data_IF_975815630298
#
_entry.id   IF_975815630298
#
_cell.length_a   1.000
_cell.length_b   1.000
_cell.length_c   1.000
_cell.angle_alpha   90.00
_cell.angle_beta   90.00
_cell.angle_gamma   90.00
#
_symmetry.space_group_name_H-M   'P 1'
#
loop_
_entity.id
_entity.type
_entity.pdbx_description
1 polymer ?
#
# COMPACT_ATOMS: atom_id res chain seq x y z
N UNK A 1 -13.76 -4.36 21.70
CA UNK A 1 -13.90 -4.19 20.08
C UNK A 1 -12.48 -4.63 19.97
N UNK A 2 -12.65 -5.71 19.00
CA UNK A 2 -11.28 -6.39 18.40
C UNK A 2 -10.64 -5.33 17.90
N UNK A 3 -9.14 -4.88 18.02
CA UNK A 3 -8.48 -4.28 16.96
C UNK A 3 -8.39 -5.13 15.73
N UNK A 4 -9.47 -4.89 14.76
CA UNK A 4 -9.14 -5.26 13.58
C UNK A 4 -7.51 -4.41 13.02
N UNK A 5 -6.45 -5.12 13.22
CA UNK A 5 -5.58 -4.68 12.97
C UNK A 5 -5.58 -5.08 11.01
N UNK A 6 -5.25 -3.89 9.92
CA UNK A 6 -5.86 -4.23 8.70
C UNK A 6 -4.56 -5.06 8.39
N UNK A 7 -3.44 -5.12 9.24
CA UNK A 7 -2.33 -5.79 8.32
C UNK A 7 -2.38 -7.32 8.44
N UNK A 8 -3.35 -7.69 9.19
CA UNK A 8 -3.88 -8.86 9.14
C UNK A 8 -4.34 -9.92 8.12
N UNK A 9 -4.69 -9.08 7.62
CA UNK A 9 -5.16 -9.38 6.21
C UNK A 9 -4.37 -10.26 4.79
N UNK A 10 -4.58 -11.17 4.53
CA UNK A 10 -3.15 -11.63 3.71
C UNK A 10 -3.07 -10.94 2.54
N UNK A 11 -4.09 -10.51 1.61
CA UNK A 11 -4.04 -9.60 1.02
C UNK A 11 -3.39 -8.26 0.94
N UNK A 12 -3.28 -7.66 2.20
CA UNK A 12 -2.86 -6.23 2.56
C UNK A 12 -0.90 -7.08 2.83
N UNK A 13 -0.90 -8.33 3.41
CA UNK A 13 0.53 -8.69 3.23
C UNK A 13 1.60 -8.72 2.26
N UNK A 14 0.61 -9.17 0.92
CA UNK A 14 1.20 -9.95 0.18
C UNK A 14 1.56 -7.65 -1.01
N UNK A 15 0.29 -7.42 -0.68
CA UNK A 15 1.26 -5.91 -0.96
C UNK A 15 1.90 -4.87 -0.64
N UNK A 16 2.18 -5.30 1.06
CA UNK A 16 3.24 -4.43 1.21
C UNK A 16 4.56 -5.22 1.35
N UNK A 17 4.57 -6.64 0.64
CA UNK A 17 5.81 -7.46 0.00
C UNK A 17 6.41 -6.86 -1.18
N UNK A 18 5.20 -6.52 -2.04
CA UNK A 18 5.56 -5.91 -3.17
C UNK A 18 5.51 -4.24 -3.29
N UNK A 19 5.94 -3.92 -1.88
CA UNK A 19 5.94 -2.60 -1.80
C UNK A 19 6.99 -1.96 -1.22
N UNK A 20 7.31 -0.40 -1.51
CA UNK A 20 8.86 0.17 -0.53
C UNK A 20 8.45 -0.24 0.51
N UNK A 21 7.55 -0.22 1.07
CA UNK A 21 7.36 -0.43 2.94
C UNK A 21 7.33 -1.31 3.53
N UNK A 22 8.38 -1.40 4.95
CA UNK A 22 8.22 -2.65 5.60
C UNK A 22 6.74 -2.49 6.42
N UNK A 23 6.44 -3.24 6.84
CA UNK A 23 4.87 -4.09 7.46
C UNK A 23 5.11 -3.18 8.88
N UNK A 24 5.96 -2.70 9.41
CA UNK A 24 6.00 -1.79 10.39
C UNK A 24 5.95 -0.30 9.97
N UNK A 25 6.78 0.17 8.91
CA UNK A 25 6.61 1.33 8.65
C UNK A 25 5.16 1.75 8.19
N UNK A 26 4.52 0.32 7.71
CA UNK A 26 2.43 0.76 7.13
C UNK A 26 2.09 0.71 8.09
N UNK A 27 2.14 0.06 9.28
CA UNK A 27 1.77 -0.59 10.80
C UNK A 27 1.71 1.36 11.28
N UNK A 28 3.46 1.63 11.52
CA UNK A 28 3.49 3.11 11.60
C UNK A 28 2.15 4.08 11.37
N UNK A 29 2.28 4.38 9.15
CA UNK A 29 1.42 5.18 8.38
C UNK A 29 0.14 5.21 9.33
N UNK A 30 -0.57 3.63 8.88
CA UNK A 30 -1.70 3.41 9.26
C UNK A 30 -2.15 4.14 11.12
N UNK A 31 -1.08 3.80 12.24
CA UNK A 31 -1.39 4.62 13.10
C UNK A 31 -1.75 5.98 13.29
N UNK A 32 -0.35 6.23 12.94
CA UNK A 32 -0.44 7.86 12.44
C UNK A 32 -1.59 8.49 12.01
N UNK A 33 -1.92 7.81 11.10
CA UNK A 33 -3.39 8.43 9.90
C UNK A 33 -4.69 8.24 10.83
N UNK A 34 -4.48 7.55 11.63
CA UNK A 34 -5.98 6.92 12.05
C UNK A 34 -6.07 7.14 13.92
N UNK A 35 -5.20 7.93 14.29
CA UNK A 35 -4.85 8.49 16.13
C UNK A 35 -4.79 7.43 16.27
N UNK A 36 -4.37 6.23 16.26
CA UNK A 36 -4.26 4.96 16.99
C UNK A 36 -2.90 4.86 18.01
N UNK A 37 -3.16 4.11 19.09
CA UNK A 37 -1.93 4.00 19.74
C UNK A 37 -1.02 3.73 19.30
N UNK A 38 0.61 4.21 20.29
CA UNK A 38 1.77 3.81 19.23
C UNK A 38 1.55 2.69 19.75
N UNK A 39 2.87 1.99 19.03
CA UNK A 39 2.85 0.17 19.06
C UNK A 39 3.95 0.09 20.06
N UNK A 40 3.42 -0.77 20.48
CA UNK A 40 3.69 -1.32 21.69
C UNK A 40 5.58 -1.82 21.22
N UNK A 41 6.12 -1.48 22.63
CA UNK A 41 7.70 -1.74 22.85
C UNK A 41 8.57 -1.28 21.64
N UNK A 42 8.08 0.06 21.52
CA UNK A 42 8.86 1.59 20.83
C UNK A 42 9.36 2.59 22.12
N UNK A 43 10.14 2.74 21.66
CA UNK A 43 10.31 4.63 22.33
C UNK A 43 9.72 5.70 21.61
N UNK A 44 8.83 6.28 22.21
CA UNK A 44 8.48 7.72 21.72
C UNK A 44 9.60 7.96 20.85
N UNK A 45 10.85 8.19 20.69
CA UNK A 45 12.33 8.68 19.92
C UNK A 45 11.88 7.62 18.37
N UNK A 46 12.17 6.68 18.80
CA UNK A 46 12.13 5.85 17.91
C UNK A 46 10.66 5.76 17.09
N UNK A 47 9.40 6.13 17.47
CA UNK A 47 8.68 6.27 16.83
C UNK A 47 8.80 7.40 15.92
N UNK A 48 8.78 8.67 16.58
CA UNK A 48 8.87 9.24 15.83
C UNK A 48 9.88 9.48 14.68
N UNK A 49 10.85 8.47 14.65
CA UNK A 49 12.11 8.94 14.11
C UNK A 49 11.45 7.79 12.57
N UNK A 50 10.54 6.98 13.06
CA UNK A 50 9.82 6.24 12.16
C UNK A 50 8.87 7.23 11.63
N UNK A 51 8.22 7.77 11.99
CA UNK A 51 7.12 8.54 11.44
C UNK A 51 7.45 9.90 10.42
N UNK A 52 8.57 10.34 10.56
CA UNK A 52 9.76 10.70 9.96
C UNK A 52 10.34 10.20 8.69
N UNK A 53 10.71 9.09 9.02
CA UNK A 53 11.32 8.08 7.79
C UNK A 53 10.10 8.33 6.64
N UNK A 54 8.55 7.29 7.25
CA UNK A 54 7.80 6.75 6.42
C UNK A 54 7.49 8.55 5.56
N UNK A 55 7.30 9.29 6.51
CA UNK A 55 6.73 11.04 5.27
C UNK A 55 7.54 11.03 4.38
N UNK A 56 8.80 10.88 4.60
CA UNK A 56 10.01 11.43 3.63
C UNK A 56 10.05 10.38 2.28
N UNK A 57 9.82 8.86 2.57
CA UNK A 57 9.54 8.15 1.74
C UNK A 57 8.15 8.11 0.88
N UNK A 58 6.94 8.51 1.57
CA UNK A 58 5.95 8.96 0.66
C UNK A 58 6.04 10.11 -0.11
N UNK A 59 6.52 11.40 0.70
CA UNK A 59 7.45 12.41 -0.43
C UNK A 59 8.02 11.72 -1.72
N UNK A 60 8.93 11.25 -1.26
CA UNK A 60 9.59 10.86 -2.64
C UNK A 60 8.67 10.09 -3.91
N UNK A 61 7.71 9.26 -3.28
CA UNK A 61 7.00 8.55 -3.93
C UNK A 61 6.60 9.28 -5.01
N UNK A 62 6.06 10.31 -4.07
CA UNK A 62 5.01 11.26 -5.15
C UNK A 62 6.20 11.56 -5.87
N UNK A 63 7.56 12.49 -5.90
CA UNK A 63 8.28 13.21 -6.65
C UNK A 63 8.61 12.35 -7.85
N UNK A 64 9.02 10.89 -7.29
CA UNK A 64 9.16 10.19 -8.28
C UNK A 64 7.90 9.70 -9.47
N UNK A 65 6.68 9.42 -8.90
CA UNK A 65 5.69 9.71 -9.88
C UNK A 65 5.57 10.77 -10.63
N UNK A 66 5.77 12.17 -10.24
CA UNK A 66 5.81 13.29 -11.22
C UNK A 66 6.69 13.17 -12.07
N UNK A 67 8.14 12.62 -11.67
CA UNK A 67 9.35 12.98 -12.43
C UNK A 67 9.29 11.75 -13.73
N UNK A 68 8.54 10.49 -13.72
CA UNK A 68 7.98 9.62 -14.41
C UNK A 68 7.32 9.90 -15.32
N UNK A 69 6.03 10.44 -14.65
CA UNK A 69 4.75 11.01 -15.87
C UNK A 69 5.61 12.28 -16.80
N UNK A 70 6.51 13.30 -16.01
CA UNK A 70 6.84 14.18 -17.02
C UNK A 70 8.21 13.41 -17.92
N UNK A 71 8.58 12.96 -17.77
CA UNK A 71 9.57 11.95 -18.73
C UNK A 71 8.71 11.08 -19.81
N UNK A 72 7.28 11.12 -19.91
CA UNK A 72 6.49 10.49 -20.63
C UNK A 72 6.55 8.49 -20.65
N UNK A 73 8.01 8.34 -19.62
CA UNK A 73 7.99 6.68 -18.82
C UNK A 73 6.49 5.92 -18.41
N UNK A 74 5.18 7.03 -18.14
CA UNK A 74 4.29 6.42 -17.75
C UNK A 74 3.01 7.38 -18.74
N UNK A 75 2.68 6.79 -19.82
CA UNK A 75 1.33 7.45 -20.08
C UNK A 75 0.50 7.65 -19.39
N UNK A 76 -0.21 8.57 -19.97
CA UNK A 76 -1.64 9.28 -19.01
C UNK A 76 -2.27 8.71 -18.79
N UNK A 77 -3.02 7.59 -19.82
CA UNK A 77 -3.50 6.32 -19.97
C UNK A 77 -2.93 5.27 -19.04
N UNK A 78 -2.04 5.13 -18.90
CA UNK A 78 -1.67 4.12 -18.04
C UNK A 78 -1.38 4.23 -16.76
N UNK A 79 -1.45 5.26 -15.98
CA UNK A 79 -1.42 5.45 -14.22
C UNK A 79 -3.05 5.19 -14.41
N UNK A 80 -3.96 5.89 -15.32
CA UNK A 80 -5.38 5.84 -14.76
C UNK A 80 -5.55 4.37 -14.80
N UNK A 81 -5.08 3.45 -15.18
CA UNK A 81 -5.54 1.84 -15.65
C UNK A 81 -5.28 1.32 -14.19
N UNK A 82 -4.62 1.96 -13.29
CA UNK A 82 -4.70 1.46 -11.62
C UNK A 82 -5.54 2.06 -11.00
N UNK A 83 -6.59 2.62 -11.45
CA UNK A 83 -7.76 3.06 -10.58
C UNK A 83 -9.00 2.10 -10.60
N UNK A 84 -9.40 1.16 -12.11
CA UNK A 84 -10.14 -0.04 -11.63
C UNK A 84 -10.29 -0.64 -10.57
N UNK A 85 -8.61 -1.16 -10.44
CA UNK A 85 -8.06 -2.19 -9.47
C UNK A 85 -8.35 -1.71 -8.27
N UNK A 86 -8.14 -0.41 -7.99
CA UNK A 86 -8.42 0.74 -6.63
C UNK A 86 -9.76 0.07 -6.30
N UNK A 87 -10.67 0.89 -7.19
CA UNK A 87 -12.16 0.80 -6.91
C UNK A 87 -12.47 -0.26 -6.54
N UNK A 88 -12.28 -1.70 -7.33
CA UNK A 88 -12.70 -2.89 -6.73
C UNK A 88 -12.08 -3.32 -5.63
N UNK A 89 -10.66 -3.27 -5.61
CA UNK A 89 -9.64 -3.50 -3.99
C UNK A 89 -10.47 -3.30 -2.55
N UNK A 90 -11.00 -1.56 -3.26
CA UNK A 90 -11.81 -1.06 -2.26
C UNK A 90 -13.42 -1.52 -1.54
N UNK A 91 -13.58 -2.27 -2.83
CA UNK A 91 -15.33 -2.55 -2.44
C UNK A 91 -15.42 -4.02 -2.46
N UNK A 92 -13.87 -4.79 -1.77
CA UNK A 92 -13.88 -6.08 -1.34
C UNK A 92 -13.06 -5.90 -0.07
N UNK A 93 -12.51 -4.66 0.50
CA UNK A 93 -12.05 -4.31 1.69
C UNK A 93 -13.52 -4.06 2.96
N UNK A 94 -14.50 -3.38 2.10
CA UNK A 94 -15.61 -2.52 2.60
C UNK A 94 -16.51 -3.56 2.90
N UNK A 95 -16.32 -4.78 2.13
CA UNK A 95 -17.43 -6.01 1.97
C UNK A 95 -16.59 -7.04 3.05
N UNK A 96 -15.72 -6.91 3.96
CA UNK A 96 -14.81 -7.69 4.91
C UNK A 96 -15.12 -9.55 4.13
N UNK A 97 -14.46 -9.07 2.83
CA UNK A 97 -14.39 -10.74 2.72
C UNK A 97 -13.24 -11.41 2.78
N UNK A 98 -13.41 -12.50 3.68
CA UNK A 98 -12.15 -13.62 4.06
C UNK A 98 -12.10 -14.41 2.54
N UNK A 99 -11.27 -14.00 1.86
CA UNK A 99 -10.57 -15.14 1.12
C UNK A 99 -9.41 -15.84 1.05
N UNK A 100 -9.85 -17.22 0.43
CA UNK A 100 -8.92 -18.03 0.91
C UNK A 100 -8.04 -17.67 0.01
N UNK A 101 -6.69 -18.34 0.33
CA UNK A 101 -5.67 -18.17 -0.21
C UNK A 101 -5.79 -18.43 -2.29
N UNK A 102 -6.21 -19.23 -2.38
CA UNK A 102 -6.23 -19.26 -3.84
C UNK A 102 -6.60 -18.19 -4.34
N UNK A 103 -7.88 -17.75 -4.02
CA UNK A 103 -8.64 -16.24 -4.40
C UNK A 103 -7.58 -15.02 -4.57
N UNK A 104 -6.69 -14.80 -3.24
CA UNK A 104 -5.66 -14.11 -3.20
C UNK A 104 -4.71 -14.16 -4.36
N UNK A 105 -3.85 -15.06 -4.40
CA UNK A 105 -3.46 -15.52 -5.43
C UNK A 105 -3.68 -14.83 -6.73
N UNK A 106 -4.47 -15.35 -6.85
CA UNK A 106 -5.52 -14.88 -8.38
C UNK A 106 -5.71 -13.22 -8.55
N UNK A 107 -6.15 -12.90 -7.34
CA UNK A 107 -6.13 -11.44 -7.39
C UNK A 107 -4.71 -10.39 -7.28
N UNK A 108 -3.60 -11.28 -7.07
CA UNK A 108 -2.65 -10.50 -7.11
C UNK A 108 -1.92 -10.76 -8.53
N UNK A 109 -2.26 -12.17 -9.54
CA UNK A 109 -1.61 -11.90 -10.97
C UNK A 109 -2.89 -11.21 -11.60
N UNK A 110 -3.77 -10.59 -11.09
CA UNK A 110 -4.67 -9.62 -11.68
C UNK A 110 -4.23 -8.07 -11.67
N UNK A 111 -3.64 -7.90 -10.34
CA UNK A 111 -2.79 -6.32 -9.91
C UNK A 111 -1.29 -6.71 -10.59
N UNK A 112 -0.54 -7.69 -10.99
CA UNK A 112 1.08 -7.68 -11.53
C UNK A 112 0.97 -7.79 -13.01
N UNK A 113 -0.24 -8.14 -13.32
CA UNK A 113 -0.81 -8.09 -15.42
C UNK A 113 -1.35 -6.48 -15.11
N UNK A 114 -1.82 -5.45 -14.67
CA UNK A 114 -1.92 -4.09 -14.57
C UNK A 114 -0.50 -3.70 -14.49
N UNK A 115 -0.02 -3.93 -13.44
CA UNK A 115 1.67 -3.02 -13.14
C UNK A 115 2.05 -3.37 -13.75
N UNK A 116 2.18 -4.50 -14.91
CA UNK A 116 3.12 -4.27 -15.79
C UNK A 116 2.72 -4.06 -17.44
N UNK A 117 1.49 -3.57 -17.74
CA UNK A 117 0.88 -3.10 -18.36
C UNK A 117 0.79 -1.40 -18.03
N UNK A 118 1.41 -1.11 -16.86
CA UNK A 118 1.71 0.38 -16.74
C UNK A 118 2.94 0.81 -17.12
N UNK A 119 4.17 -0.26 -16.71
CA UNK A 119 5.30 -0.46 -16.74
C UNK A 119 5.88 -1.14 -18.63
N UNK A 120 5.64 -0.16 -19.16
CA UNK A 120 5.96 -0.59 -20.65
C UNK A 120 7.51 -0.32 -20.94
N UNK A 121 8.39 -1.01 -19.88
CA UNK A 121 9.85 -1.47 -20.36
C UNK A 121 10.29 -2.92 -20.69
#
# INVERSE_FOLDING_TARGET
MEDIDPIKNILFYKLIENSIFTPRQIQIIYNFTNSHKMIKNISSGAYYREVRQSKEKLKKICYSIILLDLMNIFNSNQLASLNPIISQLRTLNENHVDYHEESIDSIMDVIDQVVNQVIKM
#
